data_IF_741130162737
#
_entry.id   IF_741130162737
#
_cell.length_a   1.000
_cell.length_b   1.000
_cell.length_c   1.000
_cell.angle_alpha   90.00
_cell.angle_beta   90.00
_cell.angle_gamma   90.00
#
_symmetry.space_group_name_H-M   'P 1'
#
loop_
_entity.id
_entity.type
_entity.pdbx_description
1 polymer ?
#
# COMPACT_ATOMS: atom_id res chain seq x y z
N UNK A 1 -0.54 -8.08 -8.75
CA UNK A 1 1.23 -7.26 -8.53
C UNK A 1 0.59 -6.35 -7.48
N UNK A 2 1.36 -6.22 -6.88
CA UNK A 2 1.49 -4.64 -5.90
C UNK A 2 2.96 -4.29 -5.99
N UNK A 3 2.94 -2.69 -6.53
CA UNK A 3 3.89 -1.63 -6.09
C UNK A 3 3.41 -0.50 -5.21
N UNK A 4 4.26 -0.02 -4.84
CA UNK A 4 4.57 1.17 -3.74
C UNK A 4 5.48 2.10 -4.48
N UNK A 5 5.47 3.31 -4.07
CA UNK A 5 6.64 4.13 -4.62
C UNK A 5 6.60 4.20 -6.13
N UNK A 6 7.07 5.62 -6.41
CA UNK A 6 7.52 6.35 -7.89
C UNK A 6 6.02 7.10 -8.72
N UNK A 7 4.90 7.37 -7.90
CA UNK A 7 3.90 7.98 -7.74
C UNK A 7 4.08 9.80 -7.94
N UNK A 8 4.71 10.08 -6.92
CA UNK A 8 5.01 11.72 -6.82
C UNK A 8 5.05 12.27 -8.12
N UNK A 9 5.80 13.65 -7.68
CA UNK A 9 6.06 14.74 -8.99
C UNK A 9 6.38 14.90 -9.89
N UNK A 10 7.94 14.09 -8.74
CA UNK A 10 9.15 14.18 -9.75
C UNK A 10 9.64 13.07 -11.10
N UNK A 11 10.69 13.74 -11.60
CA UNK A 11 11.26 13.09 -12.38
C UNK A 11 11.46 11.38 -12.50
N UNK A 12 11.90 11.27 -11.52
CA UNK A 12 11.64 9.86 -11.36
C UNK A 12 10.83 8.75 -11.05
N UNK A 13 9.37 9.88 -10.84
CA UNK A 13 8.06 8.92 -10.48
C UNK A 13 7.79 8.85 -11.50
N UNK A 14 8.38 7.50 -11.84
CA UNK A 14 7.93 6.97 -13.67
C UNK A 14 6.59 5.75 -13.18
N UNK A 15 6.49 5.33 -12.22
CA UNK A 15 5.30 4.19 -11.87
C UNK A 15 4.19 4.51 -12.58
N UNK A 16 3.01 5.23 -13.12
CA UNK A 16 2.38 4.92 -13.87
C UNK A 16 2.89 4.99 -15.55
N UNK A 17 3.57 5.59 -15.84
CA UNK A 17 3.72 5.79 -17.16
C UNK A 17 4.36 4.49 -17.82
N UNK A 18 5.59 3.55 -16.74
CA UNK A 18 5.70 2.31 -16.80
C UNK A 18 4.79 1.60 -16.97
N UNK A 19 3.63 1.19 -16.56
CA UNK A 19 2.93 0.40 -16.71
C UNK A 19 1.98 0.72 -17.51
N UNK A 20 1.74 1.95 -18.04
CA UNK A 20 1.17 2.20 -19.15
C UNK A 20 1.59 2.17 -19.82
N UNK A 21 2.82 2.00 -20.51
CA UNK A 21 3.84 1.21 -21.32
C UNK A 21 3.67 -0.10 -21.38
N UNK A 22 4.37 -1.06 -20.13
CA UNK A 22 4.19 -2.57 -20.18
C UNK A 22 2.79 -2.89 -20.63
N UNK A 23 1.87 -2.49 -20.56
CA UNK A 23 0.63 -2.86 -20.92
C UNK A 23 -0.44 -2.77 -22.44
N UNK A 24 0.66 -1.91 -22.97
CA UNK A 24 -0.10 -0.71 -24.02
C UNK A 24 -1.13 -0.32 -24.01
N UNK A 25 -1.50 0.67 -23.03
CA UNK A 25 -2.40 1.44 -22.81
C UNK A 25 -2.22 3.05 -23.04
N UNK A 26 -3.08 3.94 -22.85
CA UNK A 26 -2.70 4.95 -23.15
C UNK A 26 -2.98 5.79 -21.88
N UNK A 27 -1.98 6.68 -21.48
CA UNK A 27 -2.34 7.61 -20.08
C UNK A 27 -3.11 8.62 -20.66
N UNK A 28 -4.27 8.56 -19.80
CA UNK A 28 -5.72 9.73 -19.92
C UNK A 28 -4.98 10.49 -18.51
N UNK A 29 -6.22 11.77 -18.45
CA UNK A 29 -5.97 12.86 -17.58
C UNK A 29 -7.36 12.38 -16.73
N UNK A 30 -7.65 12.11 -15.63
CA UNK A 30 -8.76 12.28 -14.26
C UNK A 30 -9.04 13.53 -13.93
N UNK A 31 -9.77 14.05 -14.23
CA UNK A 31 -10.48 15.13 -13.68
C UNK A 31 -10.80 15.30 -12.31
N UNK A 32 -11.26 14.09 -11.49
CA UNK A 32 -11.48 14.19 -10.08
C UNK A 32 -9.99 14.01 -9.24
N UNK A 33 -8.71 13.42 -9.78
CA UNK A 33 -7.31 13.26 -9.25
C UNK A 33 -6.95 14.54 -9.52
N UNK A 34 -6.98 15.78 -10.25
CA UNK A 34 -6.87 17.09 -10.68
C UNK A 34 -7.74 17.88 -9.54
N UNK A 35 -8.95 17.81 -9.18
CA UNK A 35 -9.52 18.86 -8.34
C UNK A 35 -8.79 18.25 -6.68
N UNK A 36 -8.47 16.97 -6.53
CA UNK A 36 -8.32 16.59 -5.30
C UNK A 36 -6.73 17.12 -5.32
N UNK A 37 -5.92 17.26 -5.93
CA UNK A 37 -4.96 17.88 -6.25
C UNK A 37 -4.49 18.91 -5.78
N UNK A 38 -5.27 19.90 -6.44
CA UNK A 38 -5.87 21.46 -6.68
C UNK A 38 -6.70 21.70 -4.87
N UNK A 39 -7.06 20.81 -4.60
CA UNK A 39 -7.63 20.98 -2.98
C UNK A 39 -6.45 21.23 -1.66
N UNK A 40 -5.50 20.25 -1.81
CA UNK A 40 -4.65 19.36 -1.36
C UNK A 40 -3.43 20.56 -0.96
N UNK A 41 -3.05 20.99 -2.60
CA UNK A 41 -2.04 22.47 -2.64
C UNK A 41 -2.47 23.34 -2.59
N UNK A 42 -3.87 23.84 -2.67
CA UNK A 42 -4.46 25.07 -2.16
C UNK A 42 -4.45 25.10 -0.12
N UNK A 43 -4.94 24.02 0.27
CA UNK A 43 -5.03 24.04 1.83
C UNK A 43 -3.44 24.35 2.17
N UNK A 44 -2.18 23.37 1.46
CA UNK A 44 -1.08 23.99 2.12
C UNK A 44 -0.36 24.91 1.41
N UNK A 45 -1.12 25.93 1.17
CA UNK A 45 -0.79 27.14 0.45
C UNK A 45 0.20 27.14 -0.76
N UNK A 46 0.68 25.99 -1.12
CA UNK A 46 1.49 25.84 -2.43
C UNK A 46 0.81 26.03 -3.75
N UNK A 47 1.89 27.04 -4.60
CA UNK A 47 1.54 26.97 -6.31
C UNK A 47 1.31 25.79 -6.90
N UNK A 48 0.42 25.31 -7.80
CA UNK A 48 0.47 24.08 -8.72
C UNK A 48 1.76 24.13 -9.68
N UNK A 49 2.36 23.51 -9.70
CA UNK A 49 3.34 23.22 -10.74
C UNK A 49 3.27 21.93 -11.69
N UNK A 50 3.73 22.26 -12.87
CA UNK A 50 3.83 21.56 -14.30
C UNK A 50 4.05 19.82 -13.95
N UNK A 51 4.91 19.79 -12.88
CA UNK A 51 5.35 18.50 -12.40
C UNK A 51 4.18 17.98 -11.57
N UNK A 52 3.42 18.54 -10.81
CA UNK A 52 2.45 18.24 -9.94
C UNK A 52 1.32 17.64 -11.04
N UNK A 53 1.20 17.99 -11.89
CA UNK A 53 0.36 17.85 -12.91
C UNK A 53 0.43 16.44 -13.39
N UNK A 54 1.60 16.11 -13.57
CA UNK A 54 1.71 14.69 -14.07
C UNK A 54 1.01 13.63 -13.06
N UNK A 55 0.90 14.03 -11.83
CA UNK A 55 0.07 12.65 -11.13
C UNK A 55 -1.18 12.65 -11.73
N UNK A 56 -2.09 13.42 -12.03
CA UNK A 56 -3.46 13.47 -12.64
C UNK A 56 -3.56 12.39 -14.05
N UNK A 57 -2.35 11.96 -14.48
CA UNK A 57 -2.31 10.91 -15.39
C UNK A 57 -1.93 9.56 -14.79
N UNK A 58 -3.06 8.84 -15.36
CA UNK A 58 -3.11 7.61 -15.25
C UNK A 58 -3.23 6.32 -16.18
N UNK A 59 -3.33 5.21 -16.23
CA UNK A 59 -3.37 4.10 -17.27
C UNK A 59 -5.06 3.92 -17.50
N UNK A 60 -5.45 4.37 -18.78
CA UNK A 60 -6.84 4.29 -18.77
C UNK A 60 -7.59 3.20 -18.08
N UNK A 61 -8.72 2.92 -17.64
CA UNK A 61 -9.03 1.54 -17.48
C UNK A 61 -8.81 1.71 -15.99
N UNK A 62 -7.92 2.16 -15.16
CA UNK A 62 -7.60 2.71 -13.88
C UNK A 62 -8.96 3.14 -13.18
N UNK A 63 -9.24 1.99 -11.87
CA UNK A 63 -9.94 2.53 -11.06
C UNK A 63 -9.06 3.17 -9.92
N UNK A 64 -9.47 4.83 -9.65
CA UNK A 64 -8.70 5.43 -9.06
C UNK A 64 -9.31 4.98 -7.10
N UNK A 65 -7.72 5.70 -6.97
CA UNK A 65 -7.91 6.25 -5.46
C UNK A 65 -7.71 6.60 -5.22
N UNK A 66 -8.64 7.99 -4.26
CA UNK A 66 -8.35 9.62 -4.49
C UNK A 66 -7.36 9.18 -3.05
N UNK A 67 -5.88 9.93 -2.81
CA UNK A 67 -5.65 9.93 -1.53
C UNK A 67 -5.77 11.16 -0.78
N UNK A 68 -6.29 11.52 0.28
CA UNK A 68 -7.04 12.25 1.20
C UNK A 68 -6.10 12.66 2.29
N UNK A 69 -4.44 12.36 1.91
CA UNK A 69 -3.48 12.35 2.81
C UNK A 69 -2.12 12.89 2.30
N UNK A 70 -2.07 12.76 0.53
CA UNK A 70 -1.31 13.06 -0.10
C UNK A 70 -1.59 13.28 -1.78
N UNK A 71 -1.40 14.06 -2.56
CA UNK A 71 -1.44 14.33 -3.81
C UNK A 71 -1.42 13.41 -4.94
N UNK A 72 -0.43 12.42 -4.43
CA UNK A 72 -0.83 10.89 -5.38
C UNK A 72 -1.48 9.98 -5.10
N UNK A 73 -2.40 9.96 -6.02
CA UNK A 73 -3.60 8.90 -6.28
C UNK A 73 -3.01 7.27 -6.18
N UNK A 74 -3.76 6.76 -5.92
CA UNK A 74 -3.42 5.42 -5.61
C UNK A 74 -3.98 4.89 -6.79
N UNK A 75 -3.98 3.24 -7.23
CA UNK A 75 -4.98 3.21 -8.97
C UNK A 75 -5.31 1.38 -8.46
N UNK A 76 -5.66 0.81 -9.03
CA UNK A 76 -6.34 -0.51 -9.49
C UNK A 76 -6.81 -0.63 -10.85
N UNK A 77 -5.94 -1.38 -11.62
CA UNK A 77 -6.08 -1.81 -13.03
C UNK A 77 -6.21 -3.36 -13.14
N UNK A 78 -7.09 -3.36 -13.56
CA UNK A 78 -7.72 -4.80 -14.32
C UNK A 78 -7.17 -4.96 -16.08
N UNK A 79 -6.52 -6.11 -15.81
CA UNK A 79 -6.05 -6.50 -17.41
C UNK A 79 -5.73 -7.93 -17.65
N UNK A 80 -6.84 -8.62 -18.30
CA UNK A 80 -6.28 -10.29 -19.02
C UNK A 80 -6.23 -11.15 -17.30
N UNK A 81 -7.08 -11.01 -16.71
CA UNK A 81 -7.63 -11.65 -15.14
C UNK A 81 -6.30 -11.16 -14.42
N UNK A 82 -5.62 -10.48 -15.04
CA UNK A 82 -4.29 -9.83 -13.69
C UNK A 82 -4.96 -8.38 -12.98
N UNK A 83 -4.23 -7.92 -12.25
CA UNK A 83 -4.37 -6.66 -11.14
C UNK A 83 -3.32 -6.88 -10.69
N UNK A 84 -2.91 -5.28 -11.50
CA UNK A 84 -1.97 -4.54 -11.01
C UNK A 84 -2.57 -3.37 -9.82
N UNK A 85 -1.95 -3.29 -8.69
CA UNK A 85 -2.27 -2.18 -7.78
C UNK A 85 -1.11 -1.01 -7.46
N UNK A 86 -1.37 0.09 -7.37
CA UNK A 86 -0.04 1.16 -6.65
C UNK A 86 -0.46 2.07 -6.05
N UNK A 87 0.56 1.84 -5.20
CA UNK A 87 0.33 2.49 -3.99
C UNK A 87 0.80 3.94 -3.47
N UNK A 88 1.05 5.15 -2.73
CA UNK A 88 2.01 6.29 -2.38
C UNK A 88 3.43 5.24 -1.73
N UNK A 89 4.14 6.05 -2.31
CA UNK A 89 5.70 4.78 -1.49
C UNK A 89 5.89 6.07 0.28
N UNK A 90 4.91 6.59 0.47
CA UNK A 90 4.89 7.36 2.05
C UNK A 90 3.77 6.71 2.76
N UNK A 91 4.53 6.32 3.84
CA UNK A 91 3.92 4.69 4.65
C UNK A 91 2.97 5.00 5.46
N UNK A 92 2.46 6.19 6.19
CA UNK A 92 0.96 6.56 5.79
C UNK A 92 0.20 6.35 5.21
N UNK A 93 0.63 7.49 3.78
CA UNK A 93 -0.48 7.37 2.83
C UNK A 93 -0.60 5.54 2.67
N UNK A 94 0.16 5.02 2.31
CA UNK A 94 0.45 3.54 1.82
C UNK A 94 -0.97 2.95 2.43
N UNK A 95 -0.77 3.04 4.37
CA UNK A 95 -1.33 1.84 5.24
C UNK A 95 -2.52 2.10 5.10
N UNK A 96 -2.79 3.37 5.27
CA UNK A 96 -4.30 4.11 4.95
C UNK A 96 -4.77 3.39 3.83
N UNK A 97 -4.77 3.57 2.82
CA UNK A 97 -4.93 3.67 1.28
C UNK A 97 -5.32 2.27 1.28
N UNK A 98 -4.13 1.66 1.71
CA UNK A 98 -4.27 -0.31 1.65
C UNK A 98 -5.19 -0.55 1.97
N UNK A 99 -5.65 -0.33 3.45
CA UNK A 99 -6.17 -0.86 4.59
C UNK A 99 -7.98 -0.60 4.10
N UNK A 100 -8.65 1.03 3.86
CA UNK A 100 -9.79 1.17 3.81
C UNK A 100 -9.69 1.28 2.06
N UNK A 101 -8.96 0.57 0.95
CA UNK A 101 -9.66 0.40 -0.33
C UNK A 101 -9.16 -0.97 -0.73
N UNK A 102 -7.74 -1.20 -1.01
CA UNK A 102 -6.92 -2.46 -1.58
C UNK A 102 -7.54 -3.41 -0.60
N UNK A 103 -7.47 -3.79 0.71
CA UNK A 103 -8.13 -4.83 1.41
C UNK A 103 -9.51 -5.24 1.36
N UNK A 104 -10.57 -4.48 1.25
CA UNK A 104 -11.69 -4.57 1.00
C UNK A 104 -11.92 -5.10 -0.25
N UNK A 105 -10.98 -4.82 -1.64
CA UNK A 105 -11.42 -5.05 -2.88
C UNK A 105 -11.22 -6.61 -3.42
N UNK A 106 -9.56 -7.53 -2.38
CA UNK A 106 -9.32 -7.85 -2.25
C UNK A 106 -9.87 -9.70 -1.95
N UNK A 107 -10.95 -8.81 -0.82
CA UNK A 107 -11.59 -9.44 0.04
C UNK A 107 -12.75 -10.17 -0.41
N UNK A 108 -13.34 -9.16 -1.33
CA UNK A 108 -14.29 -9.15 -2.18
C UNK A 108 -14.27 -10.13 -3.39
N UNK A 109 -13.14 -10.03 -3.83
CA UNK A 109 -12.49 -10.90 -5.46
C UNK A 109 -12.18 -11.98 -5.33
N UNK A 110 -11.25 -12.07 -4.23
CA UNK A 110 -10.43 -13.49 -3.58
C UNK A 110 -10.98 -13.90 -1.92
N UNK A 111 -12.55 -14.24 -2.04
CA UNK A 111 -12.90 -14.22 -0.76
C UNK A 111 -11.90 -15.26 0.32
N UNK A 112 -11.54 -14.96 1.72
CA UNK A 112 -10.43 -15.50 2.30
C UNK A 112 -10.80 -17.19 2.44
N UNK A 113 -10.50 -18.06 1.78
CA UNK A 113 -10.45 -19.57 2.21
C UNK A 113 -9.89 -19.92 3.77
N UNK A 114 -8.93 -19.23 4.58
CA UNK A 114 -8.31 -19.33 5.22
C UNK A 114 -8.08 -17.94 6.31
N UNK A 115 -8.46 -17.90 7.91
CA UNK A 115 -8.35 -16.79 8.45
C UNK A 115 -6.97 -16.94 9.28
N UNK A 116 -5.87 -16.44 8.91
CA UNK A 116 -4.66 -16.47 10.06
C UNK A 116 -4.42 -15.44 10.82
N UNK A 117 -4.27 -15.44 11.59
CA UNK A 117 -3.91 -15.08 12.94
C UNK A 117 -2.86 -14.94 13.80
N UNK A 118 -2.17 -13.39 14.30
CA UNK A 118 -1.09 -13.23 14.72
C UNK A 118 -1.02 -12.13 16.36
N UNK A 119 -0.61 -12.83 17.15
CA UNK A 119 -0.62 -12.06 18.35
C UNK A 119 1.42 -11.59 18.59
N UNK A 120 1.02 -10.61 18.67
CA UNK A 120 2.45 -10.45 19.10
C UNK A 120 2.64 -10.01 20.99
N UNK A 121 3.17 -10.53 21.53
CA UNK A 121 3.16 -10.41 23.30
C UNK A 121 4.68 -9.51 23.23
N UNK A 122 4.72 -8.21 23.65
CA UNK A 122 6.17 -7.39 24.10
C UNK A 122 6.25 -8.20 25.67
N UNK A 123 7.31 -8.86 25.79
CA UNK A 123 7.96 -9.41 27.41
C UNK A 123 9.46 -7.95 27.22
N UNK A 124 10.00 -7.90 28.70
CA UNK A 124 10.59 -6.92 28.74
C UNK A 124 11.07 -7.52 30.36
N UNK A 125 12.59 -7.76 30.61
CA UNK A 125 13.38 -7.79 31.82
C UNK A 125 13.54 -9.12 31.91
N UNK A 126 13.33 -10.36 30.16
CA UNK A 126 13.74 -11.41 30.52
C UNK A 126 14.51 -11.46 29.36
N UNK A 127 15.68 -12.19 28.99
CA UNK A 127 16.68 -12.77 27.64
C UNK A 127 15.91 -13.57 26.53
N UNK A 128 15.72 -13.66 25.46
CA UNK A 128 15.28 -14.92 24.48
C UNK A 128 15.49 -15.72 24.66
N UNK A 129 16.44 -16.37 25.34
CA UNK A 129 17.14 -17.83 26.02
C UNK A 129 15.99 -18.02 27.21
N UNK A 130 15.95 -17.05 28.25
CA UNK A 130 14.88 -16.83 29.15
C UNK A 130 13.31 -17.67 28.72
N UNK A 131 13.14 -16.64 27.64
CA UNK A 131 11.48 -16.65 27.32
C UNK A 131 11.88 -18.05 26.94
N UNK A 132 12.09 -18.38 25.98
CA UNK A 132 12.15 -19.79 25.17
C UNK A 132 12.11 -20.59 26.46
N UNK A 133 12.93 -21.40 27.22
CA UNK A 133 12.75 -21.89 28.71
C UNK A 133 11.19 -21.65 29.26
N UNK A 134 10.78 -21.14 29.33
CA UNK A 134 9.43 -20.45 30.05
C UNK A 134 8.19 -21.13 29.23
N UNK A 135 8.22 -21.19 28.00
CA UNK A 135 7.25 -21.25 26.89
C UNK A 135 7.59 -22.45 25.91
N UNK A 136 8.86 -23.56 26.31
CA UNK A 136 9.07 -24.72 25.56
C UNK A 136 8.56 -25.51 25.66
N UNK A 137 7.41 -25.55 26.93
CA UNK A 137 6.26 -27.18 27.25
C UNK A 137 5.27 -26.65 25.62
N UNK A 138 4.80 -25.48 25.81
CA UNK A 138 3.72 -24.71 25.10
C UNK A 138 3.80 -24.77 23.89
N UNK A 139 5.52 -24.84 23.01
CA UNK A 139 5.77 -24.49 21.99
C UNK A 139 5.54 -26.22 21.86
N UNK A 140 6.16 -27.03 22.18
CA UNK A 140 6.03 -28.45 21.89
C UNK A 140 4.88 -29.33 22.14
N UNK A 141 3.85 -28.43 22.79
CA UNK A 141 2.34 -29.29 22.60
C UNK A 141 1.47 -28.66 21.76
N UNK A 142 2.02 -27.70 21.38
CA UNK A 142 0.83 -26.82 20.46
C UNK A 142 0.96 -27.17 18.85
N UNK A 143 -0.20 -27.70 18.08
CA UNK A 143 -0.07 -27.95 16.60
C UNK A 143 -0.68 -27.54 15.83
N UNK A 144 -1.42 -26.18 16.68
CA UNK A 144 -2.06 -25.41 15.89
C UNK A 144 -1.96 -23.71 15.02
N UNK A 145 -0.31 -23.76 15.52
CA UNK A 145 -0.12 -22.59 15.53
C UNK A 145 1.31 -22.21 15.85
N UNK A 146 2.15 -21.30 15.35
CA UNK A 146 3.78 -21.30 15.43
C UNK A 146 3.98 -20.12 16.30
N UNK A 147 5.21 -20.23 16.80
CA UNK A 147 5.99 -19.36 17.88
C UNK A 147 7.06 -18.87 17.23
N UNK A 148 7.36 -17.34 17.42
CA UNK A 148 8.43 -17.33 16.88
C UNK A 148 8.88 -16.00 18.04
N UNK A 149 10.25 -15.96 18.35
CA UNK A 149 10.84 -15.04 19.07
C UNK A 149 11.48 -14.18 18.86
N UNK A 150 11.45 -12.78 18.97
CA UNK A 150 12.47 -12.08 18.40
C UNK A 150 12.60 -10.82 19.33
N UNK A 151 14.25 -11.40 19.59
CA UNK A 151 14.88 -9.68 20.62
C UNK A 151 14.87 -8.76 19.57
N UNK A 152 14.29 -7.92 20.41
CA UNK A 152 14.78 -6.32 19.76
C UNK A 152 15.43 -5.43 19.97
N UNK A 153 16.88 -5.41 19.52
CA UNK A 153 17.62 -4.79 20.07
C UNK A 153 17.26 -3.18 19.52
N UNK A 154 16.75 -2.54 20.35
CA UNK A 154 16.49 -1.15 20.85
C UNK A 154 17.38 -0.49 21.95
#
# INVERSE_FOLDING_TARGET
IITTGGLGPTEDDITYQTITRALNLKLIKYPEVEKNLKRILKKINKRISPSNLKQVYLPEGAKIIINQYGTAPAMILEKDNKIICSFPGVPHEMKNLIEENLIPYLKEKFPPSMIKKSKILKITGLGESSVNELIRDYMNKQTNFSFCICSNLR
#
